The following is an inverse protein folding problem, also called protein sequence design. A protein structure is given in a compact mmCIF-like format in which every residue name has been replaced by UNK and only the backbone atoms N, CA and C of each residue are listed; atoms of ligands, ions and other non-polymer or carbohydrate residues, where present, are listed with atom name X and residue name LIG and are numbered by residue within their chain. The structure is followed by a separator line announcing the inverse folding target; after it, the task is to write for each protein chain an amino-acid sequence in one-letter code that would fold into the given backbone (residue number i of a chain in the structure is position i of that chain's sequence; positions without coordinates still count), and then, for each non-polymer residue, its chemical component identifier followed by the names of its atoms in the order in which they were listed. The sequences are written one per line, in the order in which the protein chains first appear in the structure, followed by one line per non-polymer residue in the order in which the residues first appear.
data_IF_651475874953
#
_entry.id   IF_651475874953
#
_cell.length_a   1.000
_cell.length_b   1.000
_cell.length_c   1.000
_cell.angle_alpha   90.00
_cell.angle_beta   90.00
_cell.angle_gamma   90.00
#
_symmetry.space_group_name_H-M   'P 1'
#
loop_
_entity.id
_entity.type
_entity.pdbx_description
1 polymer ?
#
# COMPACT_ATOMS: atom_id res chain seq x y z
N UNK A 1 1.67 -8.85 2.11
CA UNK A 1 1.82 -7.70 2.11
C UNK A 1 3.22 -7.45 3.17
N UNK A 2 3.32 -7.97 4.26
CA UNK A 2 4.41 -7.03 4.94
C UNK A 2 5.67 -7.85 4.55
N UNK A 3 5.85 -9.25 3.93
CA UNK A 3 6.99 -9.55 3.28
C UNK A 3 7.25 -9.20 1.56
N UNK A 4 6.17 -8.28 1.45
CA UNK A 4 6.67 -7.75 0.22
C UNK A 4 6.31 -6.38 0.62
N UNK A 5 7.18 -5.71 1.71
CA UNK A 5 7.76 -4.70 2.07
C UNK A 5 6.76 -3.25 2.04
N UNK A 6 5.30 -3.80 2.40
CA UNK A 6 4.12 -3.05 2.56
C UNK A 6 3.70 -2.86 4.40
N UNK A 7 3.58 -1.56 4.45
CA UNK A 7 3.51 -0.92 5.85
C UNK A 7 1.86 -1.29 6.15
N UNK A 8 1.67 -1.61 7.10
CA UNK A 8 0.35 -1.86 7.69
C UNK A 8 -0.28 -0.55 8.43
N UNK A 9 -1.23 0.14 8.11
CA UNK A 9 -1.94 1.45 8.19
C UNK A 9 -3.46 0.99 9.31
N UNK A 10 -3.86 0.48 9.00
CA UNK A 10 -4.69 -0.49 9.67
C UNK A 10 -5.19 -2.22 9.68
N UNK A 11 -5.84 -2.76 9.92
CA UNK A 11 -6.61 -4.41 9.45
C UNK A 11 -6.21 -4.80 8.53
N UNK A 12 -7.19 -3.83 7.76
CA UNK A 12 -6.98 -4.51 6.08
C UNK A 12 -6.52 -3.00 5.02
N UNK A 13 -5.85 -2.12 5.60
CA UNK A 13 -5.20 -1.17 4.87
C UNK A 13 -3.76 -1.22 5.07
N UNK A 14 -3.28 -1.18 3.75
CA UNK A 14 -1.79 -1.51 3.66
C UNK A 14 -1.13 -0.19 2.61
N UNK A 15 -0.30 0.18 2.61
CA UNK A 15 0.30 1.28 1.98
C UNK A 15 1.91 0.87 1.24
N UNK A 16 1.93 1.10 0.33
CA UNK A 16 3.38 1.12 0.14
C UNK A 16 3.98 2.25 -0.93
N UNK A 17 5.25 2.45 -1.25
CA UNK A 17 5.41 3.79 -1.41
C UNK A 17 5.56 4.22 -2.92
N UNK A 18 5.25 3.20 -3.87
CA UNK A 18 5.43 3.36 -5.54
C UNK A 18 3.78 2.47 -5.84
N UNK A 19 3.82 2.62 -7.01
CA UNK A 19 2.58 1.91 -7.70
C UNK A 19 3.14 0.34 -7.67
N UNK A 20 2.07 -0.35 -7.28
CA UNK A 20 2.23 -1.76 -7.31
C UNK A 20 0.82 -2.03 -8.09
N UNK A 21 0.08 -1.80 -9.16
CA UNK A 21 -1.16 -2.58 -9.55
C UNK A 21 -0.34 -4.19 -10.21
N UNK A 22 0.14 -4.73 -10.83
CA UNK A 22 0.52 -6.08 -10.77
C UNK A 22 0.56 -6.76 -9.67
N UNK A 23 1.47 -6.03 -8.60
CA UNK A 23 1.40 -7.26 -7.87
C UNK A 23 0.15 -7.64 -7.10
N UNK A 24 -0.67 -6.34 -6.52
CA UNK A 24 -2.30 -5.93 -6.73
C UNK A 24 -2.71 -7.40 -6.84
N UNK A 25 -3.03 -6.81 -8.09
CA UNK A 25 -3.55 -7.59 -9.26
C UNK A 25 -3.31 -9.46 -9.35
N UNK A 26 -1.93 -9.59 -9.03
CA UNK A 26 -1.73 -10.93 -8.57
C UNK A 26 -2.64 -11.52 -7.40
N UNK A 27 -2.34 -10.78 -6.32
CA UNK A 27 -2.86 -10.93 -4.92
C UNK A 27 -4.87 -10.95 -5.07
N UNK A 28 -5.02 -10.22 -5.88
CA UNK A 28 -6.70 -10.55 -5.98
C UNK A 28 -6.93 -11.58 -6.38
N UNK A 29 -6.07 -12.40 -7.68
CA UNK A 29 -6.39 -13.27 -8.17
C UNK A 29 -6.30 -14.37 -7.36
N UNK A 30 -5.10 -14.46 -6.91
CA UNK A 30 -4.39 -15.63 -5.76
C UNK A 30 -5.83 -15.68 -4.50
N UNK A 31 -5.58 -14.83 -3.88
CA UNK A 31 -7.29 -14.80 -2.77
C UNK A 31 -8.72 -14.99 -3.32
N UNK A 32 -8.49 -14.94 -4.57
CA UNK A 32 -10.10 -14.62 -5.49
C UNK A 32 -10.95 -13.90 -4.89
N UNK A 33 -10.40 -12.43 -4.74
CA UNK A 33 -11.02 -11.14 -3.69
C UNK A 33 -11.32 -10.01 -4.46
N UNK A 34 -10.62 -10.17 -5.98
CA UNK A 34 -11.24 -9.42 -7.19
C UNK A 34 -12.09 -8.14 -6.90
N UNK A 35 -12.84 -7.47 -7.02
CA UNK A 35 -13.51 -6.28 -6.77
C UNK A 35 -13.82 -5.98 -5.07
N UNK A 36 -13.25 -7.10 -4.43
CA UNK A 36 -13.48 -6.31 -3.04
C UNK A 36 -12.27 -6.26 -1.94
N UNK A 37 -11.49 -6.21 -2.97
CA UNK A 37 -10.34 -5.45 -2.19
C UNK A 37 -10.04 -3.99 -3.43
N UNK A 38 -10.18 -2.94 -2.58
CA UNK A 38 -9.72 -1.50 -3.88
C UNK A 38 -8.27 -1.55 -3.49
N UNK A 39 -7.62 -0.76 -4.77
CA UNK A 39 -6.51 -0.42 -4.72
C UNK A 39 -6.70 1.40 -5.17
N UNK A 40 -6.30 2.18 -4.64
CA UNK A 40 -5.47 3.50 -4.76
C UNK A 40 -4.15 3.85 -4.66
N UNK A 41 -4.02 5.09 -6.18
CA UNK A 41 -2.82 6.04 -5.83
C UNK A 41 -3.43 6.95 -5.14
N UNK A 42 -2.30 7.76 -4.13
CA UNK A 42 -2.61 8.65 -3.41
C UNK A 42 -2.13 9.51 -4.16
N UNK A 43 -1.64 11.15 -3.84
CA UNK A 43 -0.87 11.69 -4.48
C UNK A 43 -0.38 12.23 -3.22
N UNK A 44 -1.65 12.57 -2.47
CA UNK A 44 -1.32 13.09 -0.85
C UNK A 44 -2.01 12.39 0.08
N UNK A 45 -1.07 12.36 1.32
CA UNK A 45 -2.09 11.34 2.81
C UNK A 45 -1.87 12.47 3.84
N UNK A 46 -2.95 12.95 4.22
CA UNK A 46 -2.64 13.72 5.77
C UNK A 46 -1.50 12.70 6.33
N UNK A 47 -0.91 13.55 7.41
CA UNK A 47 -0.04 12.77 8.61
C UNK A 47 0.76 11.61 8.09
N UNK A 48 1.30 11.73 6.76
CA UNK A 48 2.27 10.66 6.04
C UNK A 48 3.47 10.68 6.61
N UNK A 49 3.95 11.77 7.63
CA UNK A 49 5.27 11.87 8.07
C UNK A 49 5.63 10.83 8.74
N UNK A 50 5.44 9.84 9.69
CA UNK A 50 5.35 8.40 9.83
C UNK A 50 5.96 7.28 9.00
N UNK A 51 4.82 7.01 7.78
CA UNK A 51 5.05 6.39 6.42
C UNK A 51 6.44 7.09 5.55
N UNK A 52 6.55 8.11 5.41
CA UNK A 52 7.67 8.52 4.84
C UNK A 52 8.98 8.04 5.52
N UNK A 53 9.07 8.80 6.74
CA UNK A 53 10.22 8.17 7.74
C UNK A 53 10.65 6.51 7.20
N UNK A 54 9.35 5.54 7.61
CA UNK A 54 9.64 4.16 7.46
C UNK A 54 10.05 3.86 6.12
N UNK A 55 10.01 4.37 5.42
CA UNK A 55 10.33 4.03 3.49
C UNK A 55 11.38 4.86 3.03
N UNK A 56 12.07 5.40 3.89
CA UNK A 56 12.91 6.32 4.02
C UNK A 56 12.96 7.47 2.89
N UNK A 57 11.47 8.33 2.60
CA UNK A 57 11.27 9.31 1.62
C UNK A 57 11.77 11.10 2.43
N UNK A 58 11.58 11.57 1.78
CA UNK A 58 11.80 13.01 1.69
C UNK A 58 10.70 13.46 2.70
N UNK A 59 10.93 14.68 3.38
CA UNK A 59 10.23 14.78 4.61
C UNK A 59 9.77 16.07 4.11
N UNK A 60 9.66 16.97 2.86
CA UNK A 60 9.75 18.23 2.40
C UNK A 60 8.75 19.20 3.78
#
# INVERSE_FOLDING_TARGET
MVSCGFERLQDSVWAYPYDCEDLIALVKAEFRIGADALYLIVEQMEHDKHLREHFHLPLD
#
